data_IF_066094443000
#
_entry.id   IF_066094443000
#
_cell.length_a   1.000
_cell.length_b   1.000
_cell.length_c   1.000
_cell.angle_alpha   90.00
_cell.angle_beta   90.00
_cell.angle_gamma   90.00
#
_symmetry.space_group_name_H-M   'P 1'
#
loop_
_entity.id
_entity.type
_entity.pdbx_description
1 polymer ?
#
# COMPACT_ATOMS: atom_id res chain seq x y z
N UNK A 1 3.01 -13.84 -2.37
CA UNK A 1 1.83 -13.60 -1.94
C UNK A 1 1.60 -11.98 -1.27
N UNK A 2 1.30 -11.07 -2.18
CA UNK A 2 1.13 -9.40 -1.56
C UNK A 2 -0.21 -9.25 -1.26
N UNK A 3 -0.17 -8.71 -0.55
CA UNK A 3 -2.03 -8.26 0.20
C UNK A 3 -2.51 -6.82 0.97
N UNK A 4 -3.32 -6.63 0.74
CA UNK A 4 -3.94 -5.34 1.22
C UNK A 4 -5.23 -5.82 2.25
N UNK A 5 -4.84 -5.67 3.41
CA UNK A 5 -5.82 -5.64 4.41
C UNK A 5 -6.71 -4.38 5.15
N UNK A 6 -7.40 -4.23 5.69
CA UNK A 6 -8.23 -3.22 5.71
C UNK A 6 -9.49 -3.39 6.43
N UNK A 7 -9.17 -2.90 7.97
CA UNK A 7 -10.53 -3.13 9.10
C UNK A 7 -10.96 -2.10 9.41
N UNK A 8 -12.29 -1.87 9.22
CA UNK A 8 -12.91 -0.85 9.38
C UNK A 8 -13.42 -0.67 10.97
N UNK A 9 -13.98 0.00 11.25
CA UNK A 9 -14.62 0.53 12.63
C UNK A 9 -15.82 -0.61 12.92
N UNK A 10 -16.66 -1.03 11.97
CA UNK A 10 -17.57 -1.74 11.83
C UNK A 10 -17.28 -3.46 11.99
N UNK A 11 -15.73 -3.34 11.80
CA UNK A 11 -15.22 -5.22 11.99
C UNK A 11 -15.34 -6.07 10.80
N UNK A 12 -15.70 -4.94 9.63
CA UNK A 12 -15.62 -5.63 8.35
C UNK A 12 -13.96 -6.00 7.65
N UNK A 13 -13.85 -6.74 7.52
CA UNK A 13 -12.51 -7.50 6.58
C UNK A 13 -12.22 -6.72 5.18
N UNK A 14 -11.86 -6.06 4.84
CA UNK A 14 -11.82 -5.85 3.36
C UNK A 14 -10.31 -6.33 2.75
N UNK A 15 -10.28 -7.28 1.95
CA UNK A 15 -8.85 -7.68 1.99
C UNK A 15 -8.90 -7.65 -0.10
N UNK A 16 -7.43 -7.17 -0.89
CA UNK A 16 -7.24 -7.52 -1.64
C UNK A 16 -6.05 -8.66 -1.96
N UNK A 17 -5.94 -9.91 -2.50
CA UNK A 17 -5.17 -10.66 -2.82
C UNK A 17 -4.60 -10.42 -4.22
N UNK A 18 -3.35 -10.32 -4.03
CA UNK A 18 -2.38 -10.16 -5.42
C UNK A 18 -2.20 -11.40 -6.12
N UNK A 19 -2.35 -12.78 -5.24
CA UNK A 19 -2.11 -13.48 -5.35
C UNK A 19 -0.33 -13.56 -5.73
N UNK A 20 0.51 -14.38 -6.53
CA UNK A 20 1.42 -14.17 -7.38
C UNK A 20 2.06 -13.46 -8.48
N UNK A 21 1.03 -11.70 -8.51
CA UNK A 21 1.26 -11.05 -9.86
C UNK A 21 2.50 -10.43 -8.88
N UNK A 22 3.26 -9.99 -9.98
CA UNK A 22 4.32 -8.59 -9.87
C UNK A 22 3.41 -7.49 -9.42
N UNK A 23 3.49 -6.68 -8.30
CA UNK A 23 3.11 -5.82 -8.09
C UNK A 23 3.60 -4.48 -8.24
N UNK A 24 3.38 -3.00 -8.65
CA UNK A 24 4.18 -2.10 -8.15
C UNK A 24 3.13 -1.04 -7.22
N UNK A 25 4.31 -0.52 -6.55
CA UNK A 25 3.84 0.59 -5.62
C UNK A 25 4.04 1.90 -5.99
N UNK A 26 3.41 3.05 -5.86
CA UNK A 26 3.63 4.07 -5.95
C UNK A 26 2.61 4.78 -4.82
N UNK A 27 3.73 6.03 -4.55
CA UNK A 27 3.60 6.67 -2.97
C UNK A 27 3.78 8.17 -3.80
N UNK A 28 2.75 8.58 -3.34
CA UNK A 28 2.20 10.25 -3.58
C UNK A 28 2.06 11.05 -2.57
N UNK A 29 2.34 12.32 -2.08
CA UNK A 29 2.96 13.07 -0.87
C UNK A 29 2.32 14.03 -1.05
N UNK A 30 1.67 14.79 -0.54
CA UNK A 30 1.25 16.31 -0.32
C UNK A 30 1.45 16.86 1.05
N UNK A 31 0.34 17.86 1.21
CA UNK A 31 0.90 18.59 1.99
C UNK A 31 0.01 18.05 3.83
N UNK A 32 -1.38 17.31 3.39
CA UNK A 32 -2.45 16.85 4.06
C UNK A 32 -2.33 15.06 4.23
N UNK A 33 -1.84 14.56 3.40
CA UNK A 33 -2.04 13.48 3.16
C UNK A 33 -0.80 12.53 1.80
N UNK A 34 -0.70 11.11 2.71
CA UNK A 34 -0.02 10.24 1.50
C UNK A 34 -0.92 8.87 1.08
N UNK A 35 -0.96 9.30 -0.18
CA UNK A 35 -1.28 8.12 -0.58
C UNK A 35 -0.63 6.95 -1.33
N UNK A 36 -0.57 5.94 -1.61
CA UNK A 36 -0.13 4.45 -1.57
C UNK A 36 -0.94 4.33 -2.67
N UNK A 37 -0.82 3.73 -4.03
CA UNK A 37 -1.54 3.65 -4.97
C UNK A 37 -0.92 1.41 -5.33
N UNK A 38 -1.45 0.41 -5.32
CA UNK A 38 -0.87 -1.08 -5.17
C UNK A 38 -1.40 -1.57 -6.25
N UNK A 39 -0.81 -2.05 -7.43
CA UNK A 39 -1.37 -2.40 -8.40
C UNK A 39 -0.62 -3.66 -9.22
N UNK A 40 -1.59 -4.97 -9.79
CA UNK A 40 -0.88 -5.58 -10.33
C UNK A 40 -0.46 -5.50 -11.86
N UNK A 41 0.45 -6.04 -11.86
CA UNK A 41 1.41 -6.19 -13.19
C UNK A 41 0.26 -7.07 -13.96
N UNK A 42 -0.91 -7.10 -14.30
CA UNK A 42 -1.11 -7.68 -15.81
C UNK A 42 -2.16 -7.54 -16.66
N UNK A 43 -1.53 -7.28 -17.63
CA UNK A 43 -0.92 -6.30 -18.87
C UNK A 43 -2.49 -7.27 -19.42
N UNK A 44 -2.46 -7.95 -19.28
CA UNK A 44 -3.57 -9.29 -20.15
C UNK A 44 -4.61 -9.09 -19.95
N UNK A 45 -4.94 -8.72 -18.48
CA UNK A 45 -6.68 -8.74 -17.96
C UNK A 45 -7.66 -7.09 -18.16
N UNK A 46 -8.61 -7.19 -18.80
CA UNK A 46 -9.48 -5.93 -18.82
C UNK A 46 -9.15 -5.19 -17.36
N UNK A 47 -9.51 -4.07 -17.24
CA UNK A 47 -8.99 -2.58 -16.32
C UNK A 47 -9.97 -2.94 -15.14
N UNK A 48 -11.44 -3.46 -16.16
CA UNK A 48 -12.11 -3.52 -14.63
C UNK A 48 -11.68 -4.99 -13.66
N UNK A 49 -11.26 -5.60 -14.01
CA UNK A 49 -10.72 -6.62 -13.21
C UNK A 49 -9.28 -6.58 -12.83
N UNK A 50 -8.42 -5.76 -13.32
CA UNK A 50 -7.19 -5.17 -12.14
C UNK A 50 -7.24 -5.50 -10.85
N UNK A 51 -6.47 -6.05 -10.22
CA UNK A 51 -6.20 -5.74 -9.29
C UNK A 51 -5.72 -4.39 -8.68
N UNK A 52 -6.08 -4.03 -7.91
CA UNK A 52 -5.68 -2.71 -7.29
C UNK A 52 -5.69 -2.39 -5.73
N UNK A 53 -5.57 -1.31 -5.54
CA UNK A 53 -5.71 -1.29 -3.53
C UNK A 53 -4.80 0.44 -3.64
N UNK A 54 -6.12 1.17 -3.23
CA UNK A 54 -5.26 2.66 -2.87
C UNK A 54 -5.73 3.29 -1.44
N UNK A 55 -5.07 3.38 -0.87
CA UNK A 55 -4.68 3.76 0.64
C UNK A 55 -4.48 5.18 0.96
N UNK A 56 -5.49 6.07 1.21
CA UNK A 56 -5.14 7.48 1.70
C UNK A 56 -4.90 7.51 2.85
N UNK A 57 -3.72 8.42 3.77
CA UNK A 57 -3.28 8.06 5.00
C UNK A 57 -3.25 9.59 5.67
N UNK A 58 -3.63 9.97 6.39
CA UNK A 58 -2.83 11.32 7.08
C UNK A 58 -1.34 11.52 7.24
N UNK A 59 -0.84 12.85 6.09
CA UNK A 59 0.80 12.97 6.43
C UNK A 59 1.19 12.91 7.67
N UNK A 60 0.42 13.50 8.70
CA UNK A 60 1.16 13.55 10.13
C UNK A 60 1.44 12.49 10.55
N UNK A 61 0.53 11.32 10.30
CA UNK A 61 0.24 9.70 11.20
C UNK A 61 1.72 9.07 10.66
N UNK A 62 1.40 9.14 9.01
CA UNK A 62 2.52 8.57 8.19
C UNK A 62 3.86 8.72 8.39
N UNK A 63 4.50 10.13 8.66
CA UNK A 63 5.31 10.25 9.32
C UNK A 63 6.02 9.85 10.63
N UNK A 64 4.80 10.12 11.61
CA UNK A 64 5.08 9.47 12.35
C UNK A 64 5.68 8.49 12.69
N UNK A 65 4.54 7.55 11.73
CA UNK A 65 4.60 5.72 11.57
C UNK A 65 6.58 5.53 11.25
N UNK A 66 7.14 6.43 10.10
CA UNK A 66 8.13 6.31 9.78
C UNK A 66 9.31 6.56 10.60
N UNK A 67 9.01 7.97 11.17
CA UNK A 67 10.85 8.10 12.44
C UNK A 67 10.47 7.30 12.86
N UNK A 68 9.52 6.62 13.63
CA UNK A 68 9.45 5.41 14.95
C UNK A 68 10.22 3.96 14.21
N UNK A 69 9.40 3.76 12.87
CA UNK A 69 10.38 2.70 12.30
C UNK A 69 11.84 2.80 11.94
N UNK A 70 12.65 4.22 11.72
CA UNK A 70 13.66 4.19 11.62
C UNK A 70 14.18 4.37 12.95
N UNK A 71 13.93 4.89 13.67
CA UNK A 71 14.63 4.86 15.21
C UNK A 71 14.99 3.56 15.67
N UNK A 72 13.65 2.31 15.54
CA UNK A 72 13.46 1.09 15.75
C UNK A 72 15.21 0.33 15.29
N UNK A 73 15.76 0.45 13.90
CA UNK A 73 16.85 -0.44 13.45
C UNK A 73 16.21 -1.30 12.39
N UNK A 74 15.39 -1.13 12.31
CA UNK A 74 14.81 -2.43 11.30
C UNK A 74 14.67 -1.90 10.14
N UNK A 75 15.38 -1.65 9.15
CA UNK A 75 15.00 -0.70 7.97
C UNK A 75 15.27 -1.49 6.95
N UNK A 76 14.98 -2.52 6.82
CA UNK A 76 14.77 -3.37 5.34
C UNK A 76 13.55 -3.00 4.70
N UNK A 77 13.46 -1.64 4.35
CA UNK A 77 12.97 -0.84 2.90
C UNK A 77 13.78 -1.11 1.96
N UNK A 78 13.81 -2.19 1.18
CA UNK A 78 13.97 -2.24 0.33
C UNK A 78 13.25 -2.19 -0.87
N UNK A 79 13.77 -0.53 -1.54
CA UNK A 79 13.50 -0.23 -2.78
C UNK A 79 14.18 -1.44 -3.68
N UNK A 80 13.24 -1.67 -4.47
CA UNK A 80 13.49 -2.82 -5.53
C UNK A 80 13.61 -1.97 -6.70
N UNK A 81 14.83 -1.30 -7.27
CA UNK A 81 14.79 -1.05 -8.25
C UNK A 81 14.45 -2.42 -9.64
#
# INVERSE_FOLDING_TARGET
MAHVIIRGNNGCRHEVDFEDDQITVEVFVNDHNVELVIEALDEDRPWQKKRFALVNLPRSEFDRAMAETARKGKSAIKVVE
#
